data_IF_795308675203
#
_entry.id   IF_795308675203
#
_cell.length_a   1.000
_cell.length_b   1.000
_cell.length_c   1.000
_cell.angle_alpha   90.00
_cell.angle_beta   90.00
_cell.angle_gamma   90.00
#
_symmetry.space_group_name_H-M   'P 1'
#
loop_
_entity.id
_entity.type
_entity.pdbx_description
1 polymer ?
#
# COMPACT_ATOMS: atom_id res chain seq x y z
N UNK A 1 2.86 -17.72 19.72
CA UNK A 1 2.45 -16.22 19.69
C UNK A 1 1.95 -15.75 18.12
N UNK A 2 0.98 -15.49 17.83
CA UNK A 2 0.02 -14.86 16.91
C UNK A 2 0.73 -13.90 15.79
N UNK A 3 1.23 -14.12 14.16
CA UNK A 3 1.32 -13.28 13.43
C UNK A 3 0.45 -12.57 13.23
N UNK A 4 0.64 -11.06 13.11
CA UNK A 4 -0.52 -10.03 13.40
C UNK A 4 -0.39 -9.52 11.69
N UNK A 5 0.73 -9.57 10.88
CA UNK A 5 0.77 -9.33 9.34
C UNK A 5 0.83 -10.72 8.34
N UNK A 6 -0.91 -10.60 7.91
CA UNK A 6 -0.89 -11.68 6.76
C UNK A 6 -1.87 -10.84 6.06
N UNK A 7 -1.80 -11.71 4.45
CA UNK A 7 -2.29 -11.14 3.59
C UNK A 7 -3.64 -10.85 4.04
N UNK A 8 -4.12 -9.75 3.19
CA UNK A 8 -5.53 -8.82 2.92
C UNK A 8 -5.20 -7.84 4.12
N UNK A 9 -4.46 -7.47 5.26
CA UNK A 9 -4.66 -6.38 6.18
C UNK A 9 -3.93 -5.07 5.30
N UNK A 10 -4.09 -4.42 5.69
CA UNK A 10 -4.24 -2.92 5.67
C UNK A 10 -3.00 -2.34 5.99
N UNK A 11 -2.06 -1.39 5.89
CA UNK A 11 -0.82 -1.19 6.20
C UNK A 11 -0.58 0.35 5.49
N UNK A 12 0.35 0.61 6.55
CA UNK A 12 0.63 2.44 5.80
C UNK A 12 1.84 2.04 5.91
N UNK A 13 2.87 2.46 4.34
CA UNK A 13 4.13 2.40 4.07
C UNK A 13 5.33 3.60 4.80
N UNK A 14 5.90 3.17 5.59
CA UNK A 14 6.88 4.55 6.69
C UNK A 14 7.76 4.99 5.57
N UNK A 15 8.22 4.66 5.10
CA UNK A 15 10.08 4.94 3.86
C UNK A 15 10.11 4.61 2.54
N UNK A 16 10.41 5.59 1.61
CA UNK A 16 11.07 5.85 0.48
C UNK A 16 9.77 6.33 -0.02
N UNK A 17 9.96 5.95 -1.82
CA UNK A 17 9.20 7.12 -2.88
C UNK A 17 7.14 6.93 -2.41
N UNK A 18 7.45 5.94 -1.36
CA UNK A 18 5.61 5.81 -1.04
C UNK A 18 5.17 5.81 0.28
N UNK A 19 6.03 6.81 1.11
CA UNK A 19 5.63 6.56 2.34
C UNK A 19 4.32 6.97 2.58
N UNK A 20 3.53 6.82 3.87
CA UNK A 20 2.51 8.04 3.96
C UNK A 20 1.50 7.04 2.90
N UNK A 21 1.15 6.62 2.03
CA UNK A 21 0.63 6.13 1.17
C UNK A 21 -0.04 4.39 2.35
N UNK A 22 -0.99 4.45 2.13
CA UNK A 22 -1.90 3.23 2.41
C UNK A 22 -1.46 1.97 1.66
N UNK A 23 -1.61 0.94 1.93
CA UNK A 23 -1.15 -0.42 1.04
C UNK A 23 -1.87 -1.68 1.63
N UNK A 24 -2.22 -2.66 0.86
CA UNK A 24 -2.77 -4.06 1.00
C UNK A 24 -1.13 -5.16 1.09
N UNK A 25 -1.35 -5.83 2.02
CA UNK A 25 -0.21 -6.99 2.35
C UNK A 25 -1.04 -7.91 1.54
N UNK A 26 -0.16 -8.43 0.02
CA UNK A 26 -0.87 -9.48 -0.87
C UNK A 26 0.37 -10.82 -0.82
N UNK A 27 1.18 -10.51 -0.39
CA UNK A 27 1.99 -11.91 0.29
C UNK A 27 3.00 -11.72 0.98
N UNK A 28 2.83 -12.51 1.95
CA UNK A 28 4.48 -12.35 3.34
C UNK A 28 5.19 -13.10 2.85
N UNK A 29 6.74 -12.53 2.90
CA UNK A 29 7.73 -13.80 3.29
C UNK A 29 8.38 -13.54 4.16
N UNK A 30 8.27 -14.14 5.31
CA UNK A 30 8.47 -14.49 6.78
C UNK A 30 9.92 -14.58 6.97
N UNK A 31 10.63 -16.05 6.20
CA UNK A 31 12.06 -16.28 6.26
C UNK A 31 12.42 -15.54 5.05
N UNK A 32 12.46 -14.35 4.15
CA UNK A 32 13.46 -14.00 3.36
C UNK A 32 12.89 -14.59 1.41
N UNK A 33 13.56 -14.27 0.79
CA UNK A 33 13.71 -14.90 -0.23
C UNK A 33 15.19 -14.81 -1.29
N UNK A 34 15.55 -16.12 -1.80
CA UNK A 34 16.69 -16.09 -2.63
C UNK A 34 17.60 -14.64 -3.06
N UNK A 35 16.65 -13.62 -3.43
CA UNK A 35 16.67 -12.20 -3.78
C UNK A 35 17.32 -11.02 -2.62
N UNK A 36 16.44 -11.79 -1.60
CA UNK A 36 16.01 -10.71 0.16
C UNK A 36 16.22 -11.19 1.02
N UNK A 37 17.34 -11.91 1.69
CA UNK A 37 17.30 -12.93 2.69
C UNK A 37 16.63 -12.31 3.96
N UNK A 38 16.18 -10.98 4.07
CA UNK A 38 15.65 -10.29 4.94
C UNK A 38 13.97 -10.78 4.47
N UNK A 39 13.16 -10.71 5.78
CA UNK A 39 11.82 -10.57 6.11
C UNK A 39 11.21 -9.49 5.79
N UNK A 40 10.10 -9.51 4.62
CA UNK A 40 9.86 -8.69 3.90
C UNK A 40 8.20 -9.44 3.50
N UNK A 41 7.40 -8.33 2.71
CA UNK A 41 5.98 -8.92 2.22
C UNK A 41 6.35 -8.01 0.95
N UNK A 42 5.22 -8.52 0.05
CA UNK A 42 4.63 -7.54 -1.20
C UNK A 42 3.65 -7.10 -1.07
N UNK A 43 3.49 -6.02 -1.20
CA UNK A 43 2.40 -4.83 -1.11
C UNK A 43 1.55 -4.11 -2.20
N UNK A 44 0.71 -4.40 -2.37
CA UNK A 44 -0.20 -3.07 -3.33
C UNK A 44 -1.11 -2.21 -2.33
N UNK A 45 -0.80 -0.77 -3.59
CA UNK A 45 -1.19 0.33 -2.65
C UNK A 45 -1.43 1.28 -3.31
N UNK A 46 -2.33 2.20 -3.27
CA UNK A 46 -2.42 3.85 -3.50
C UNK A 46 -2.01 4.54 -4.23
N UNK A 47 -1.28 4.68 -4.90
CA UNK A 47 -0.36 5.87 -5.21
C UNK A 47 -0.60 7.38 -5.00
N UNK A 48 -1.80 7.33 -6.24
CA UNK A 48 -2.55 8.52 -6.26
C UNK A 48 -3.89 8.33 -5.54
N UNK A 49 -4.19 8.87 -4.45
CA UNK A 49 -5.71 9.05 -4.22
C UNK A 49 -6.68 9.33 -5.46
N UNK A 50 -7.87 8.79 -5.35
CA UNK A 50 -9.26 9.86 -5.90
C UNK A 50 -9.61 11.33 -5.01
N UNK A 51 -9.70 12.39 -5.69
CA UNK A 51 -9.85 13.36 -4.76
C UNK A 51 -11.19 13.83 -5.11
N UNK A 52 -11.79 14.50 -3.91
CA UNK A 52 -13.04 14.88 -3.75
C UNK A 52 -13.86 15.40 -5.04
N UNK A 53 -15.11 14.95 -5.52
CA UNK A 53 -15.58 15.15 -6.67
C UNK A 53 -16.89 15.91 -6.49
N UNK A 54 -17.51 16.90 -6.46
CA UNK A 54 -18.62 17.42 -6.97
C UNK A 54 -19.84 17.49 -7.58
N UNK A 55 -20.67 17.72 -7.80
CA UNK A 55 -21.87 17.39 -9.00
C UNK A 55 -21.82 17.97 -9.72
N UNK A 56 -21.46 19.58 -9.40
CA UNK A 56 -21.46 20.50 -9.87
C UNK A 56 -19.90 20.41 -11.18
N UNK A 57 -19.36 19.58 -11.27
CA UNK A 57 -17.94 19.29 -11.71
C UNK A 57 -18.41 18.73 -13.77
N UNK A 58 -17.85 19.35 -14.48
CA UNK A 58 -17.99 18.68 -15.85
C UNK A 58 -17.30 16.95 -15.53
N UNK A 59 -18.09 16.13 -16.86
CA UNK A 59 -17.59 14.91 -16.76
C UNK A 59 -16.26 14.69 -16.59
N UNK A 60 -15.31 14.99 -17.69
CA UNK A 60 -14.24 14.94 -18.26
C UNK A 60 -13.20 14.91 -16.59
N UNK A 61 -13.77 16.01 -15.60
CA UNK A 61 -13.14 16.46 -15.11
C UNK A 61 -13.22 15.66 -13.59
N UNK A 62 -14.37 15.34 -13.23
CA UNK A 62 -14.76 14.10 -12.74
C UNK A 62 -14.05 12.53 -13.04
N UNK A 63 -13.96 12.27 -14.51
CA UNK A 63 -12.99 11.27 -14.63
C UNK A 63 -11.06 11.21 -14.18
N UNK A 64 -11.47 12.53 -14.21
CA UNK A 64 -9.95 12.44 -13.96
C UNK A 64 -9.02 12.62 -12.74
N UNK A 65 -10.64 13.00 -11.55
CA UNK A 65 -10.15 12.93 -10.24
C UNK A 65 -10.43 11.70 -9.62
N UNK A 66 -11.16 11.09 -9.90
CA UNK A 66 -11.69 9.46 -10.12
C UNK A 66 -10.04 8.66 -10.19
N UNK A 67 -9.53 8.69 -11.03
CA UNK A 67 -8.43 7.83 -11.32
C UNK A 67 -7.81 7.26 -10.39
N UNK A 68 -7.44 6.51 -9.91
CA UNK A 68 -6.55 6.23 -8.97
C UNK A 68 -5.37 5.68 -9.84
N UNK A 69 -3.85 6.34 -9.15
CA UNK A 69 -2.44 5.35 -9.28
C UNK A 69 -2.67 4.41 -7.88
N UNK A 70 -2.12 3.38 -8.75
CA UNK A 70 -1.73 2.07 -8.32
C UNK A 70 -0.20 1.59 -7.84
N UNK A 71 0.45 1.38 -7.25
CA UNK A 71 2.06 0.78 -6.83
C UNK A 71 1.46 -0.63 -6.10
N UNK A 72 3.04 -1.43 -6.92
CA UNK A 72 3.07 -2.99 -6.30
C UNK A 72 4.64 -2.53 -5.86
N UNK A 73 5.05 -3.09 -4.89
CA UNK A 73 6.49 -3.16 -3.77
C UNK A 73 7.04 -3.69 -3.21
N UNK A 74 7.79 -4.59 -2.88
CA UNK A 74 8.52 -5.54 -2.06
C UNK A 74 9.29 -4.37 -0.96
N UNK A 75 8.61 -4.50 0.20
CA UNK A 75 8.62 -3.67 1.72
C UNK A 75 9.27 -4.46 2.77
N UNK A 76 10.08 -4.27 3.43
CA UNK A 76 10.56 -4.62 4.66
C UNK A 76 9.75 -4.37 5.80
N UNK A 77 9.43 -5.34 6.88
CA UNK A 77 8.43 -5.33 7.65
C UNK A 77 8.75 -4.25 8.48
N UNK A 78 10.01 -3.64 8.67
CA UNK A 78 10.50 -2.67 9.25
C UNK A 78 9.71 -1.60 9.18
N UNK A 79 9.77 -1.07 7.75
CA UNK A 79 9.04 -0.13 7.07
C UNK A 79 7.42 0.04 6.90
N UNK A 80 6.45 -0.74 7.46
CA UNK A 80 5.34 -0.52 7.86
C UNK A 80 4.99 -0.92 8.83
N UNK A 81 3.76 0.20 8.89
CA UNK A 81 2.76 0.34 9.99
C UNK A 81 1.36 -0.59 9.74
N UNK A 82 1.29 -1.61 10.74
CA UNK A 82 0.35 -2.86 10.78
C UNK A 82 -0.37 -2.60 11.99
N UNK A 83 -0.41 -1.47 12.66
CA UNK A 83 -1.03 -0.90 14.01
C UNK A 83 -1.44 0.19 13.39
N UNK A 84 -3.46 0.51 13.01
CA UNK A 84 -3.63 1.54 12.76
C UNK A 84 -4.61 1.65 13.95
N UNK A 85 -4.06 2.48 15.04
CA UNK A 85 -4.67 2.41 16.50
C UNK A 85 -5.52 0.87 17.22
#
# INVERSE_FOLDING_TARGET
MVRFIKPGRVVIVLSGRNAGKKAVVVKCYDEGSKDRPFAHCLVAGVKKAPLFITPKMHEKKQERRTRVGAFIKYVNYQHILYKIV
#
